data_IF_398169479812
#
_entry.id   IF_398169479812
#
_cell.length_a   1.000
_cell.length_b   1.000
_cell.length_c   1.000
_cell.angle_alpha   90.00
_cell.angle_beta   90.00
_cell.angle_gamma   90.00
#
_symmetry.space_group_name_H-M   'P 1'
#
loop_
_entity.id
_entity.type
_entity.pdbx_description
1 polymer ?
#
# COMPACT_ATOMS: atom_id res chain seq x y z
N UNK A 1 4.70 7.37 -12.96
CA UNK A 1 4.17 7.09 -14.31
C UNK A 1 4.18 6.09 -15.11
N UNK A 2 5.74 5.29 -15.29
CA UNK A 2 6.37 4.06 -15.93
C UNK A 2 5.40 2.91 -15.20
N UNK A 3 5.20 2.80 -13.72
CA UNK A 3 5.17 2.06 -13.08
C UNK A 3 3.45 2.06 -13.37
N UNK A 4 2.83 3.12 -13.25
CA UNK A 4 1.32 2.92 -13.40
C UNK A 4 0.98 2.35 -15.07
N UNK A 5 1.37 2.73 -15.77
CA UNK A 5 1.47 2.22 -17.43
C UNK A 5 2.05 0.19 -17.95
N UNK A 6 3.06 0.38 -16.90
CA UNK A 6 3.34 -0.86 -16.74
C UNK A 6 2.34 -1.97 -15.83
N UNK A 7 1.73 -0.96 -14.92
CA UNK A 7 1.17 -1.86 -13.91
C UNK A 7 -0.46 -1.75 -13.83
N UNK A 8 -1.15 -0.98 -14.87
CA UNK A 8 -1.87 -1.58 -16.13
C UNK A 8 -2.31 -2.83 -17.16
N UNK A 9 -1.12 -2.61 -17.86
CA UNK A 9 -0.89 -4.16 -18.44
C UNK A 9 -0.54 -5.23 -17.81
N UNK A 10 0.03 -5.35 -16.56
CA UNK A 10 -0.03 -6.18 -15.50
C UNK A 10 -1.38 -6.82 -14.75
N UNK A 11 -2.07 -5.61 -15.00
CA UNK A 11 -3.19 -6.13 -14.22
C UNK A 11 -4.11 -7.03 -15.15
N UNK A 12 -4.39 -6.58 -16.19
CA UNK A 12 -5.03 -7.58 -17.55
C UNK A 12 -4.65 -8.79 -17.37
N UNK A 13 -3.31 -9.67 -16.86
CA UNK A 13 -2.41 -10.40 -17.80
C UNK A 13 -2.61 -11.01 -16.19
N UNK A 14 -2.71 -10.72 -15.28
CA UNK A 14 -2.08 -11.01 -13.41
C UNK A 14 -3.48 -10.83 -12.71
N UNK A 15 -4.60 -10.46 -13.07
CA UNK A 15 -5.52 -10.12 -12.09
C UNK A 15 -4.85 -9.21 -11.26
N UNK A 16 -6.81 -8.13 -10.72
CA UNK A 16 -6.22 -6.99 -9.97
C UNK A 16 -5.77 -7.71 -8.54
N UNK A 17 -6.23 -8.68 -7.84
CA UNK A 17 -5.25 -9.58 -6.65
C UNK A 17 -3.91 -9.23 -6.48
N UNK A 18 -3.52 -10.93 -7.60
CA UNK A 18 -2.37 -11.22 -7.71
C UNK A 18 -1.57 -10.22 -8.01
N UNK A 19 -1.65 -8.95 -8.78
CA UNK A 19 -1.51 -8.41 -9.10
C UNK A 19 -0.94 -7.12 -7.63
N UNK A 20 -1.98 -6.32 -7.21
CA UNK A 20 -1.99 -5.66 -5.95
C UNK A 20 -0.91 -6.43 -4.59
N UNK A 21 -1.12 -7.57 -4.60
CA UNK A 21 -0.24 -8.84 -3.78
C UNK A 21 1.46 -8.24 -3.91
N UNK A 22 1.39 -8.97 -5.58
CA UNK A 22 2.94 -9.02 -6.05
C UNK A 22 3.03 -7.04 -5.89
N UNK A 23 2.67 -6.00 -5.67
CA UNK A 23 3.15 -5.13 -5.55
C UNK A 23 3.30 -3.99 -4.02
N UNK A 24 2.09 -4.80 -3.26
CA UNK A 24 2.28 -4.80 -1.82
C UNK A 24 3.84 -5.19 -1.20
N UNK A 25 4.14 -6.65 -2.07
CA UNK A 25 5.36 -7.02 -1.51
C UNK A 25 6.78 -6.35 -1.71
N UNK A 26 6.62 -5.58 -3.47
CA UNK A 26 7.69 -5.11 -3.83
C UNK A 26 7.86 -4.29 -3.31
N UNK A 27 6.95 -3.43 -3.04
CA UNK A 27 6.83 -2.08 -1.88
C UNK A 27 7.23 -2.47 -0.57
N UNK A 28 7.09 -3.90 0.27
CA UNK A 28 7.35 -4.26 1.26
C UNK A 28 9.25 -4.19 1.41
N UNK A 29 9.57 -4.65 0.24
CA UNK A 29 10.81 -5.09 -0.01
C UNK A 29 11.63 -3.39 -0.36
N UNK A 30 11.53 -2.61 -0.62
CA UNK A 30 11.75 -0.99 -0.76
C UNK A 30 11.76 -0.27 0.65
N UNK A 31 10.45 -0.53 1.30
CA UNK A 31 10.57 -0.32 2.89
C UNK A 31 11.79 -1.13 3.67
N UNK A 32 11.58 -2.17 3.33
CA UNK A 32 13.23 -3.32 4.07
C UNK A 32 14.46 -2.69 3.75
N UNK A 33 14.55 -2.03 2.67
CA UNK A 33 15.96 -1.45 2.13
C UNK A 33 15.85 0.16 2.74
N UNK A 34 14.98 0.63 2.97
CA UNK A 34 15.46 2.11 4.11
C UNK A 34 15.23 2.05 5.00
N UNK A 35 14.85 0.67 6.03
CA UNK A 35 15.18 0.40 7.12
C UNK A 35 16.31 -0.42 7.68
N UNK A 36 17.52 -0.62 6.30
CA UNK A 36 18.75 -1.03 6.27
C UNK A 36 20.08 -0.31 7.17
N UNK A 37 19.64 0.81 6.86
CA UNK A 37 20.86 2.10 6.93
C UNK A 37 21.81 1.90 5.97
N UNK A 38 21.69 1.03 4.87
CA UNK A 38 22.75 0.79 3.69
C UNK A 38 22.31 1.66 2.81
N UNK A 39 22.73 2.70 1.87
CA UNK A 39 22.39 3.30 0.71
C UNK A 39 22.72 2.17 0.01
N UNK A 40 23.72 0.98 -0.34
CA UNK A 40 23.53 -0.24 -1.69
C UNK A 40 22.06 -1.02 -0.89
N UNK A 41 21.82 -1.17 -0.35
CA UNK A 41 20.42 -2.05 -0.18
C UNK A 41 19.33 -1.51 -0.64
N UNK A 42 19.19 -0.16 0.33
CA UNK A 42 17.94 0.70 -0.26
C UNK A 42 17.84 0.95 -1.63
N UNK A 43 18.92 1.13 -2.50
CA UNK A 43 19.10 1.44 -3.97
C UNK A 43 18.72 0.04 -4.57
N UNK A 44 19.05 -1.23 -4.64
CA UNK A 44 18.36 -3.01 -4.50
C UNK A 44 17.24 -3.01 -4.41
N UNK A 45 16.75 -2.14 -3.34
CA UNK A 45 15.70 -2.56 -2.95
C UNK A 45 14.42 -1.87 -3.54
N UNK A 46 15.43 -0.39 -4.25
CA UNK A 46 14.29 0.30 -4.62
C UNK A 46 14.36 0.06 -6.47
N UNK A 47 15.42 -0.91 -7.11
CA UNK A 47 14.88 -1.23 -8.36
C UNK A 47 13.66 -2.70 -8.16
N UNK A 48 13.93 -3.03 -7.49
CA UNK A 48 12.69 -4.37 -7.24
C UNK A 48 11.40 -3.62 -6.63
N UNK A 49 11.31 -2.66 -5.91
CA UNK A 49 10.49 -2.21 -5.34
C UNK A 49 9.53 -1.27 -6.24
N UNK A 50 9.88 -1.25 -7.40
CA UNK A 50 9.65 0.06 -8.76
C UNK A 50 7.93 -0.06 -8.83
N UNK A 51 7.71 -1.37 -8.83
CA UNK A 51 5.77 -1.72 -9.00
C UNK A 51 5.21 -0.85 -7.33
N UNK A 52 5.38 -0.28 -6.19
CA UNK A 52 4.98 -0.05 -5.32
C UNK A 52 3.87 1.34 -5.56
N UNK A 53 4.29 1.82 -6.65
CA UNK A 53 3.51 3.21 -6.56
C UNK A 53 2.30 2.71 -7.18
N UNK A 54 2.13 1.60 -8.22
CA UNK A 54 1.24 1.18 -8.83
C UNK A 54 0.35 0.49 -7.68
N UNK A 55 0.47 0.06 -6.64
CA UNK A 55 -0.23 -0.49 -5.50
C UNK A 55 -1.63 0.87 -5.37
N UNK A 56 -1.66 1.70 -5.84
CA UNK A 56 -2.75 2.87 -5.13
C UNK A 56 -3.74 2.46 -6.37
N UNK A 57 -3.37 2.12 -7.40
CA UNK A 57 -3.86 1.73 -8.85
C UNK A 57 -5.05 0.76 -8.40
N UNK A 58 -4.51 -0.65 -8.19
CA UNK A 58 -5.20 -1.97 -7.61
C UNK A 58 -6.12 -1.51 -6.30
N UNK A 59 -5.64 -0.92 -5.35
CA UNK A 59 -6.45 -0.73 -3.77
C UNK A 59 -7.58 0.15 -4.47
N UNK A 60 -7.36 1.27 -5.34
CA UNK A 60 -8.22 1.95 -5.58
C UNK A 60 -9.26 1.18 -6.43
N UNK A 61 -9.10 0.54 -7.47
CA UNK A 61 -9.67 -0.19 -8.22
C UNK A 61 -10.42 -1.43 -7.43
N UNK A 62 -10.13 -1.85 -6.15
CA UNK A 62 -10.61 -2.54 -5.55
C UNK A 62 -11.87 -2.03 -4.80
N UNK A 63 -11.36 -1.06 -4.06
CA UNK A 63 -12.60 -0.54 -3.38
C UNK A 63 -13.55 0.06 -4.08
N UNK A 64 -13.53 0.67 -5.48
CA UNK A 64 -15.02 0.90 -6.14
C UNK A 64 -15.28 0.21 -6.45
N UNK A 65 -14.58 -1.54 -6.67
CA UNK A 65 -15.25 -2.95 -6.95
C UNK A 65 -16.41 -3.17 -6.17
N UNK A 66 -16.02 -3.20 -5.19
CA UNK A 66 -16.93 -3.94 -3.81
C UNK A 66 -17.47 -2.59 -3.31
N UNK A 67 -16.98 -1.46 -3.43
CA UNK A 67 -18.28 -0.65 -2.94
C UNK A 67 -19.70 -0.86 -4.22
N UNK A 68 -19.40 -0.71 -5.09
CA UNK A 68 -20.27 -0.55 -6.26
C UNK A 68 -20.94 -2.05 -6.09
N UNK A 69 -20.60 -3.53 -5.37
CA UNK A 69 -21.32 -4.64 -5.44
C UNK A 69 -22.34 -4.30 -4.12
N UNK A 70 -21.82 -3.35 -2.71
CA UNK A 70 -22.59 -2.87 -2.32
C UNK A 70 -23.49 -1.82 -2.41
N UNK A 71 -23.81 -1.59 -3.34
CA UNK A 71 -24.60 -0.68 -4.06
C UNK A 71 -24.53 0.66 -3.42
N UNK A 72 -23.09 1.22 -3.44
CA UNK A 72 -23.00 2.03 -2.76
C UNK A 72 -22.19 3.43 -4.04
N UNK A 73 -22.90 4.47 -3.71
CA UNK A 73 -22.55 5.52 -4.78
C UNK A 73 -21.71 5.68 -4.94
N UNK A 74 -20.90 5.93 -6.32
CA UNK A 74 -19.17 5.69 -6.79
C UNK A 74 -19.04 7.39 -5.95
N UNK A 75 -19.48 8.75 -5.85
CA UNK A 75 -19.27 9.89 -5.45
C UNK A 75 -19.20 10.07 -3.90
N UNK A 76 -20.07 8.75 -2.92
CA UNK A 76 -19.67 8.95 -1.62
C UNK A 76 -18.25 7.79 -1.48
N UNK A 77 -18.23 6.76 -2.36
CA UNK A 77 -17.15 5.79 -2.02
C UNK A 77 -15.63 7.25 -2.51
N UNK A 78 -15.57 7.86 -3.13
CA UNK A 78 -14.89 8.54 -3.90
C UNK A 78 -14.56 10.14 -2.62
N UNK A 79 -15.59 10.02 -2.37
CA UNK A 79 -15.68 11.31 -0.15
C UNK A 79 -15.39 10.81 0.74
N UNK A 80 -15.49 9.47 0.78
CA UNK A 80 -14.66 8.97 2.30
C UNK A 80 -13.00 8.52 2.18
N UNK A 81 -12.68 7.76 0.42
CA UNK A 81 -11.84 7.73 0.55
C UNK A 81 -10.90 9.18 0.45
N UNK A 82 -11.54 10.13 -0.43
CA UNK A 82 -10.58 10.97 -0.37
C UNK A 82 -10.39 12.02 1.25
N UNK A 83 -11.41 11.93 2.29
CA UNK A 83 -11.62 12.13 3.62
C UNK A 83 -10.69 11.28 4.02
N UNK A 84 -10.68 10.02 3.86
CA UNK A 84 -9.27 9.05 4.96
C UNK A 84 -7.97 9.73 4.11
N UNK A 85 -7.74 10.22 2.99
CA UNK A 85 -6.21 10.72 2.39
C UNK A 85 -6.09 11.85 3.17
N UNK A 86 -6.92 12.64 3.18
CA UNK A 86 -6.75 13.98 4.17
C UNK A 86 -6.47 13.64 5.01
N UNK A 87 -7.31 12.69 6.42
CA UNK A 87 -6.40 12.66 7.58
C UNK A 87 -5.13 11.71 7.66
N UNK A 88 -4.93 10.99 6.85
CA UNK A 88 -3.43 10.29 6.57
C UNK A 88 -2.21 11.29 6.44
N UNK A 89 -2.77 12.13 5.58
CA UNK A 89 -2.11 13.42 4.85
C UNK A 89 -1.26 14.20 5.80
N UNK A 90 -2.16 14.77 7.30
CA UNK A 90 -2.36 14.98 8.87
C UNK A 90 -1.21 15.15 9.96
N UNK A 91 -1.88 12.93 9.98
CA UNK A 91 -1.44 12.72 10.99
C UNK A 91 -0.18 11.94 10.70
N UNK A 92 -0.04 11.14 9.34
CA UNK A 92 1.39 10.88 8.46
C UNK A 92 2.55 11.74 9.45
N UNK A 93 2.54 12.60 8.66
CA UNK A 93 3.84 13.80 9.05
C UNK A 93 4.04 13.89 10.58
N UNK A 94 3.17 13.78 11.75
CA UNK A 94 2.87 14.10 12.82
C UNK A 94 3.85 12.81 13.56
N UNK A 95 3.23 11.62 13.10
CA UNK A 95 3.88 10.36 13.79
C UNK A 95 5.20 10.33 13.14
N UNK A 96 5.14 10.50 11.89
CA UNK A 96 6.47 10.07 11.13
C UNK A 96 8.09 11.26 11.59
N UNK A 97 7.56 12.61 11.96
CA UNK A 97 8.23 13.42 12.30
C UNK A 97 8.87 13.52 14.12
N UNK A 98 7.37 12.67 14.72
CA UNK A 98 7.86 12.18 16.53
C UNK A 98 8.76 11.01 16.40
N UNK A 99 8.27 9.96 14.98
CA UNK A 99 9.35 8.77 14.98
C UNK A 99 10.70 8.98 14.77
N UNK A 100 10.80 9.97 13.66
CA UNK A 100 11.96 10.59 13.19
C UNK A 100 13.11 11.16 14.50
N UNK A 101 12.83 12.07 15.18
CA UNK A 101 13.43 13.03 16.52
C UNK A 101 13.51 12.03 17.42
N UNK A 102 12.63 10.96 17.72
CA UNK A 102 12.92 9.99 18.47
C UNK A 102 14.06 8.65 18.53
N UNK A 103 13.79 8.61 17.09
CA UNK A 103 14.39 7.33 16.12
C UNK A 103 16.09 8.32 16.60
N UNK A 104 16.60 9.47 15.90
CA UNK A 104 17.71 10.14 15.90
C UNK A 104 18.07 10.48 17.45
N UNK A 105 17.52 10.66 18.14
CA UNK A 105 17.90 10.64 19.56
C UNK A 105 18.41 9.04 20.36
N UNK A 106 17.64 8.43 19.72
CA UNK A 106 18.36 6.73 20.17
C UNK A 106 19.88 6.19 19.05
N UNK A 107 19.65 6.74 18.37
CA UNK A 107 20.79 6.44 17.30
C UNK A 107 20.16 5.60 16.21
N UNK A 108 18.80 5.78 15.78
CA UNK A 108 18.48 4.88 14.79
C UNK A 108 17.08 6.13 13.91
N UNK A 109 18.14 6.84 13.15
CA UNK A 109 17.25 7.63 12.13
C UNK A 109 16.38 6.70 11.04
N UNK A 110 16.45 5.92 10.63
CA UNK A 110 15.76 5.19 9.98
C UNK A 110 13.82 4.76 11.03
N UNK A 111 14.33 5.08 12.37
CA UNK A 111 13.07 4.22 12.63
C UNK A 111 11.60 4.86 11.96
N UNK A 112 11.21 5.98 10.96
CA UNK A 112 10.02 6.29 11.12
C UNK A 112 9.57 4.98 9.53
N UNK A 113 10.74 4.19 8.94
CA UNK A 113 10.52 3.41 7.80
C UNK A 113 10.40 2.01 8.50
N UNK A 114 10.37 1.89 9.79
CA UNK A 114 9.51 0.20 10.53
C UNK A 114 8.77 0.72 10.38
N UNK A 115 8.04 1.94 10.23
CA UNK A 115 6.46 1.98 10.39
C UNK A 115 5.74 1.68 9.22
N UNK A 116 6.69 2.37 8.53
CA UNK A 116 6.26 1.70 7.13
C UNK A 116 6.40 0.11 6.30
N UNK A 117 7.16 -0.59 7.14
CA UNK A 117 7.55 -1.78 6.65
C UNK A 117 6.23 -2.48 7.76
N UNK A 118 6.00 -1.92 8.90
CA UNK A 118 4.50 -3.25 9.68
C UNK A 118 3.23 -2.58 8.99
N UNK A 119 2.90 -0.86 8.08
CA UNK A 119 1.73 -0.79 7.86
C UNK A 119 1.99 -1.57 6.73
N UNK A 120 2.95 -1.74 5.57
CA UNK A 120 2.88 -2.64 4.54
C UNK A 120 2.59 -4.13 4.53
N UNK A 121 3.63 -4.94 5.80
CA UNK A 121 3.43 -5.64 5.97
C UNK A 121 2.23 -6.66 6.84
N UNK A 122 1.21 -5.56 7.67
CA UNK A 122 -0.23 -5.36 7.51
C UNK A 122 -0.89 -5.32 6.72
N UNK A 123 -0.75 -4.75 5.66
CA UNK A 123 -1.58 -4.64 4.43
C UNK A 123 -1.42 -5.41 3.74
N UNK A 124 -0.12 -6.34 3.30
CA UNK A 124 0.14 -8.03 3.03
C UNK A 124 -0.97 -8.69 3.46
N UNK A 125 -0.99 -9.06 4.65
CA UNK A 125 -1.82 -10.07 5.76
C UNK A 125 -3.45 -9.32 5.42
N UNK A 126 -3.50 -8.13 5.29
CA UNK A 126 -4.79 -8.20 5.12
C UNK A 126 -5.37 -8.30 4.20
N UNK A 127 -4.92 -7.33 2.75
CA UNK A 127 -4.82 -7.48 1.88
C UNK A 127 -5.97 -8.19 0.88
N UNK A 128 -5.58 -9.74 1.22
CA UNK A 128 -5.92 -11.18 0.85
C UNK A 128 -6.85 -11.12 1.65
N UNK A 129 -7.01 -11.14 2.98
CA UNK A 129 -7.84 -11.77 3.24
C UNK A 129 -9.88 -10.95 3.51
N UNK A 130 -9.25 -9.53 3.30
CA UNK A 130 -10.62 -8.48 2.86
C UNK A 130 -10.98 -9.10 1.58
N UNK A 131 -9.97 -9.59 0.94
CA UNK A 131 -10.47 -9.95 -0.79
C UNK A 131 -11.31 -11.44 -0.46
N UNK A 132 -10.35 -12.10 0.28
CA UNK A 132 -10.89 -13.65 0.53
C UNK A 132 -12.52 -13.47 1.37
N UNK A 133 -12.69 -12.60 2.01
CA UNK A 133 -14.06 -12.20 2.52
C UNK A 133 -15.35 -11.89 1.81
N UNK A 134 -14.97 -10.61 0.79
CA UNK A 134 -15.49 -10.14 -0.04
C UNK A 134 -15.81 -11.54 -1.48
N UNK A 135 -15.14 -12.05 -1.53
CA UNK A 135 -15.11 -13.65 -2.97
C UNK A 135 -16.51 -14.71 -2.08
N UNK A 136 -16.03 -14.90 -0.83
CA UNK A 136 -17.01 -15.75 0.30
C UNK A 136 -18.40 -15.81 0.23
N UNK A 137 -18.61 -14.23 0.49
CA UNK A 137 -20.49 -13.70 0.48
C UNK A 137 -20.58 -14.10 -0.51
N UNK A 138 -20.57 -14.22 -1.88
CA UNK A 138 -20.78 -14.54 -3.62
C UNK A 138 -21.26 -15.90 -3.64
N UNK A 139 -20.82 -16.71 -2.85
CA UNK A 139 -21.42 -18.26 -3.10
C UNK A 139 -22.52 -18.22 -2.14
N UNK A 140 -23.08 -17.68 -1.77
CA UNK A 140 -23.92 -17.89 -0.69
C UNK A 140 -25.51 -17.51 -1.14
N UNK A 141 -25.46 -16.92 -2.65
CA UNK A 141 -26.85 -16.48 -3.08
C UNK A 141 -26.91 -16.94 -4.58
#
# INVERSE_FOLDING_TARGET
VISNVAGGTLIRVLGLRTFTFIATASTLLLWLGFSSASLKTALICAGIGFLGPARTLGATTMMTSEGAKLGIPQGQLSGDRANLIAWLKVVGPIIYGWLYVRGVGAGVPQAPFFLNVALTAAALLLGPLALAAGSADQKGD
#
